data_IF_493044464011
#
_entry.id   IF_493044464011
#
_cell.length_a   1.000
_cell.length_b   1.000
_cell.length_c   1.000
_cell.angle_alpha   90.00
_cell.angle_beta   90.00
_cell.angle_gamma   90.00
#
_symmetry.space_group_name_H-M   'P 1'
#
loop_
_entity.id
_entity.type
_entity.pdbx_description
1 polymer ?
#
# COMPACT_ATOMS: atom_id res chain seq x y z
N UNK A 1 73.09 -59.40 -66.63
CA UNK A 1 72.77 -58.00 -66.34
C UNK A 1 72.08 -57.94 -65.39
N UNK A 2 72.23 -57.74 -64.14
CA UNK A 2 71.56 -57.85 -62.63
C UNK A 2 71.89 -56.39 -62.22
N UNK A 3 70.93 -55.37 -61.99
CA UNK A 3 70.86 -54.02 -60.69
C UNK A 3 69.49 -53.25 -61.68
N UNK A 4 69.06 -52.60 -60.80
CA UNK A 4 67.77 -51.60 -60.77
C UNK A 4 66.70 -51.95 -60.40
N UNK A 5 66.23 -52.03 -59.31
CA UNK A 5 64.85 -52.22 -58.58
C UNK A 5 64.22 -51.79 -57.30
N UNK A 6 65.58 -52.14 -56.21
CA UNK A 6 65.06 -52.24 -54.72
C UNK A 6 64.97 -50.68 -54.13
N UNK A 7 65.30 -49.47 -54.75
CA UNK A 7 65.43 -48.37 -54.25
C UNK A 7 64.32 -47.40 -54.00
N UNK A 8 63.24 -47.86 -55.07
CA UNK A 8 62.27 -46.84 -54.88
C UNK A 8 61.05 -47.20 -53.92
N UNK A 9 60.84 -48.22 -53.07
CA UNK A 9 59.98 -48.95 -52.52
C UNK A 9 60.21 -48.25 -51.11
N UNK A 10 61.05 -47.75 -50.56
CA UNK A 10 62.12 -47.47 -48.97
C UNK A 10 61.24 -45.81 -48.91
N UNK A 11 61.50 -44.83 -49.89
CA UNK A 11 61.34 -44.01 -49.77
C UNK A 11 59.76 -43.54 -50.30
N UNK A 12 59.05 -44.34 -49.85
CA UNK A 12 57.15 -43.61 -50.25
C UNK A 12 56.98 -44.28 -49.28
N UNK A 13 57.54 -45.27 -48.57
CA UNK A 13 57.02 -45.64 -47.25
C UNK A 13 57.30 -44.52 -46.07
N UNK A 14 58.40 -44.09 -46.02
CA UNK A 14 58.90 -43.34 -45.16
C UNK A 14 57.87 -41.63 -45.56
N UNK A 15 57.38 -41.71 -46.39
CA UNK A 15 56.55 -40.28 -46.74
C UNK A 15 55.44 -40.27 -46.39
N UNK A 16 54.86 -41.46 -46.62
CA UNK A 16 52.96 -42.08 -45.82
C UNK A 16 53.03 -41.82 -44.68
N UNK A 17 53.97 -42.32 -43.94
CA UNK A 17 54.42 -42.17 -42.64
C UNK A 17 54.24 -40.88 -41.84
N UNK A 18 54.88 -40.16 -42.26
CA UNK A 18 55.56 -39.01 -41.73
C UNK A 18 54.04 -38.08 -42.70
N UNK A 19 53.63 -38.54 -43.32
CA UNK A 19 52.05 -37.58 -43.58
C UNK A 19 51.08 -38.20 -42.68
N UNK A 20 50.74 -39.60 -42.29
CA UNK A 20 50.16 -39.84 -41.11
C UNK A 20 50.44 -38.83 -39.72
N UNK A 21 51.26 -39.20 -39.59
CA UNK A 21 51.67 -38.20 -38.32
C UNK A 21 51.44 -37.15 -38.27
N UNK A 22 51.63 -36.11 -39.38
CA UNK A 22 51.37 -34.93 -39.21
C UNK A 22 49.78 -34.79 -39.44
N UNK A 23 49.49 -35.87 -40.31
CA UNK A 23 47.63 -35.12 -39.87
C UNK A 23 47.29 -35.83 -38.18
N UNK A 24 47.75 -36.33 -37.74
CA UNK A 24 47.52 -36.91 -35.85
C UNK A 24 47.84 -35.61 -35.56
N UNK A 25 48.45 -35.43 -35.64
CA UNK A 25 49.04 -34.34 -34.79
C UNK A 25 48.45 -32.93 -35.05
N UNK A 26 48.01 -32.77 -36.32
CA UNK A 26 46.88 -31.57 -36.82
C UNK A 26 45.53 -31.99 -35.70
N UNK A 27 44.88 -33.20 -36.23
CA UNK A 27 43.48 -33.41 -35.25
C UNK A 27 43.60 -33.33 -34.20
N UNK A 28 44.59 -33.86 -32.93
CA UNK A 28 44.49 -33.79 -31.92
C UNK A 28 44.90 -32.19 -31.77
N UNK A 29 45.92 -31.39 -32.05
CA UNK A 29 45.73 -30.11 -32.31
C UNK A 29 44.18 -29.29 -32.28
N UNK A 30 43.66 -29.86 -33.36
CA UNK A 30 41.95 -28.91 -33.63
C UNK A 30 41.15 -29.86 -32.10
N UNK A 31 41.21 -30.80 -31.69
CA UNK A 31 40.25 -31.35 -30.76
C UNK A 31 40.65 -29.77 -29.66
N UNK A 32 42.34 -30.00 -29.01
CA UNK A 32 42.41 -29.58 -28.29
C UNK A 32 41.71 -28.09 -28.30
N UNK A 33 41.80 -27.37 -29.10
CA UNK A 33 40.96 -25.98 -29.60
C UNK A 33 40.08 -26.32 -29.26
N UNK A 34 39.30 -27.26 -29.57
CA UNK A 34 37.73 -27.25 -29.95
C UNK A 34 37.19 -27.67 -28.19
N UNK A 35 37.94 -28.40 -27.41
CA UNK A 35 37.63 -28.27 -26.58
C UNK A 35 37.80 -27.21 -25.84
N UNK A 36 39.24 -26.86 -25.80
CA UNK A 36 39.38 -25.05 -24.81
C UNK A 36 38.16 -23.95 -25.72
N UNK A 37 37.54 -23.89 -26.74
CA UNK A 37 36.50 -23.25 -27.00
C UNK A 37 35.01 -23.39 -26.65
N UNK A 38 34.52 -24.81 -26.33
CA UNK A 38 33.53 -25.64 -25.56
C UNK A 38 34.00 -24.66 -24.06
N UNK A 39 34.63 -25.02 -23.28
CA UNK A 39 34.59 -24.56 -21.94
C UNK A 39 34.66 -23.32 -21.91
N UNK A 40 35.23 -22.87 -22.79
CA UNK A 40 35.05 -21.00 -22.75
C UNK A 40 33.61 -20.34 -22.81
N UNK A 41 32.82 -21.31 -24.19
CA UNK A 41 31.21 -21.26 -24.03
C UNK A 41 30.68 -21.67 -23.17
N UNK A 42 30.92 -22.27 -22.30
CA UNK A 42 29.97 -22.88 -21.68
C UNK A 42 30.17 -22.03 -20.18
N UNK A 43 31.56 -21.05 -20.02
CA UNK A 43 31.89 -20.29 -19.13
C UNK A 43 30.74 -18.89 -19.08
N UNK A 44 31.08 -18.75 -20.77
CA UNK A 44 30.20 -17.63 -20.58
C UNK A 44 28.65 -17.34 -20.66
N UNK A 45 28.06 -18.74 -21.32
CA UNK A 45 26.89 -19.06 -20.74
C UNK A 45 26.88 -18.69 -18.98
N UNK A 46 27.23 -19.32 -18.37
CA UNK A 46 27.16 -19.10 -17.20
C UNK A 46 27.35 -17.93 -16.16
N UNK A 47 28.08 -17.18 -17.05
CA UNK A 47 27.95 -15.77 -16.22
C UNK A 47 26.97 -14.90 -16.77
N UNK A 48 26.54 -15.39 -17.93
CA UNK A 48 25.01 -14.43 -18.90
C UNK A 48 23.91 -14.89 -17.86
N UNK A 49 24.27 -16.31 -17.75
CA UNK A 49 22.69 -16.77 -16.21
C UNK A 49 22.74 -15.83 -15.22
N UNK A 50 23.98 -15.36 -14.59
CA UNK A 50 24.59 -14.88 -13.55
C UNK A 50 24.11 -13.46 -13.73
N UNK A 51 24.25 -12.85 -15.14
CA UNK A 51 23.87 -11.29 -14.80
C UNK A 51 22.67 -11.19 -14.70
N UNK A 52 22.24 -12.10 -15.53
CA UNK A 52 20.52 -11.58 -16.08
C UNK A 52 19.60 -12.17 -14.20
N UNK A 53 20.06 -12.84 -13.15
CA UNK A 53 19.45 -13.05 -12.06
C UNK A 53 19.64 -12.10 -11.71
N UNK A 54 20.97 -11.38 -11.47
CA UNK A 54 21.57 -10.28 -10.49
C UNK A 54 20.75 -9.06 -11.07
N UNK A 55 20.47 -8.79 -12.17
CA UNK A 55 19.63 -7.92 -13.06
C UNK A 55 17.97 -7.85 -12.92
N UNK A 56 17.66 -9.19 -12.86
CA UNK A 56 16.19 -9.43 -12.04
C UNK A 56 16.04 -9.12 -10.43
N UNK A 57 16.78 -9.25 -10.02
CA UNK A 57 17.04 -8.96 -8.06
C UNK A 57 17.12 -7.35 -8.09
N UNK A 58 18.13 -6.98 -8.71
CA UNK A 58 18.37 -5.17 -8.78
C UNK A 58 17.26 -4.67 -9.34
N UNK A 59 16.21 -4.83 -9.95
CA UNK A 59 15.02 -4.56 -10.64
C UNK A 59 13.96 -4.80 -9.77
N UNK A 60 13.97 -5.19 -9.05
CA UNK A 60 12.96 -6.16 -7.85
C UNK A 60 13.23 -4.91 -6.92
N UNK A 61 14.53 -5.30 -6.52
CA UNK A 61 14.69 -4.27 -5.30
C UNK A 61 13.82 -2.76 -5.56
N UNK A 62 14.73 -2.15 -6.60
CA UNK A 62 14.00 -0.74 -7.19
C UNK A 62 12.69 -0.64 -7.20
N UNK A 63 11.69 -1.67 -7.72
CA UNK A 63 10.84 -1.87 -7.36
C UNK A 63 10.21 -1.37 -5.95
N UNK A 64 10.69 -2.41 -5.27
CA UNK A 64 9.86 -2.40 -3.48
C UNK A 64 10.72 -1.18 -2.93
N UNK A 65 11.88 -0.23 -3.16
CA UNK A 65 12.36 0.85 -2.28
C UNK A 65 11.32 1.93 -3.08
N UNK A 66 10.53 2.14 -4.74
CA UNK A 66 9.49 2.93 -5.03
C UNK A 66 8.21 2.56 -4.53
N UNK A 67 7.78 1.55 -4.72
CA UNK A 67 6.50 1.33 -3.70
C UNK A 67 6.65 1.73 -2.05
N UNK A 68 7.60 1.53 -1.45
CA UNK A 68 7.49 2.01 -0.07
C UNK A 68 8.07 3.62 -0.39
N UNK A 69 8.25 4.21 -1.01
CA UNK A 69 8.88 5.70 -0.66
C UNK A 69 7.38 6.23 -1.12
N UNK A 70 6.23 5.38 -2.28
CA UNK A 70 4.92 6.04 -2.69
C UNK A 70 3.93 5.68 -1.47
N UNK A 71 4.33 4.73 -1.26
CA UNK A 71 3.32 4.65 0.45
C UNK A 71 3.76 5.42 1.62
N UNK A 72 4.86 5.66 1.22
CA UNK A 72 5.56 6.90 2.95
C UNK A 72 4.49 8.10 2.30
N UNK A 73 5.19 8.51 0.83
CA UNK A 73 4.70 9.84 0.66
C UNK A 73 2.70 9.58 1.01
N UNK A 74 2.51 9.13 0.57
CA UNK A 74 0.87 9.09 0.38
C UNK A 74 0.35 9.17 1.79
N UNK A 75 1.17 8.18 3.07
CA UNK A 75 0.69 7.98 4.04
C UNK A 75 1.01 9.65 5.00
N UNK A 76 2.29 10.20 4.30
CA UNK A 76 2.22 11.85 4.70
C UNK A 76 1.46 12.77 4.11
N UNK A 77 0.85 12.57 3.19
CA UNK A 77 0.02 13.13 2.52
C UNK A 77 -1.08 13.28 2.93
N UNK A 78 -1.66 12.07 2.91
CA UNK A 78 -2.98 11.49 3.39
C UNK A 78 -3.52 11.09 4.85
N UNK A 79 -2.90 11.43 5.86
CA UNK A 79 -2.62 10.89 7.06
C UNK A 79 -3.08 12.16 7.93
N UNK A 80 -3.76 11.99 9.06
CA UNK A 80 -3.81 13.01 9.86
C UNK A 80 -2.65 12.93 10.81
N UNK A 81 -1.21 13.97 11.70
CA UNK A 81 -0.44 13.54 12.44
C UNK A 81 -0.38 13.03 13.63
N UNK A 82 -2.10 13.55 13.84
CA UNK A 82 -2.14 13.77 15.53
C UNK A 82 -3.27 12.17 15.88
N UNK A 83 -3.67 12.35 14.96
CA UNK A 83 -4.79 10.66 14.93
C UNK A 83 -4.50 9.25 14.17
N UNK A 84 -3.49 9.94 13.34
CA UNK A 84 -3.24 8.87 12.19
C UNK A 84 -4.26 7.73 11.34
N UNK A 85 -5.46 8.79 11.70
CA UNK A 85 -6.59 8.28 10.48
C UNK A 85 -6.60 9.26 9.32
N UNK A 86 -7.63 9.27 8.29
CA UNK A 86 -7.44 9.86 6.98
C UNK A 86 -7.54 11.23 7.51
N UNK A 87 -6.50 12.48 6.60
CA UNK A 87 -7.23 13.51 6.80
C UNK A 87 -8.05 14.59 5.84
N UNK A 88 -8.30 15.50 6.16
CA UNK A 88 -9.36 16.59 5.10
C UNK A 88 -9.37 16.23 3.30
N UNK A 89 -7.40 16.51 3.14
CA UNK A 89 -7.03 16.65 1.97
C UNK A 89 -7.90 15.02 1.22
N UNK A 90 -7.22 13.87 2.25
CA UNK A 90 -7.89 12.57 1.51
C UNK A 90 -9.16 12.51 0.96
N UNK A 91 -9.95 13.23 1.87
CA UNK A 91 -11.46 13.12 1.32
C UNK A 91 -11.71 14.21 -0.14
N UNK A 92 -10.45 15.35 -0.20
CA UNK A 92 -11.05 16.65 -1.45
C UNK A 92 -10.68 15.53 -2.56
N UNK A 93 -9.40 15.28 -2.15
CA UNK A 93 -8.67 14.80 -3.56
C UNK A 93 -9.07 13.22 -4.16
N UNK A 94 -9.17 12.65 -3.28
CA UNK A 94 -9.49 11.27 -3.62
C UNK A 94 -10.97 10.26 -3.07
N UNK A 95 -11.26 10.64 -1.76
CA UNK A 95 -12.47 10.07 -1.67
C UNK A 95 -13.79 10.51 -2.12
N UNK A 96 -14.14 11.24 -2.30
CA UNK A 96 -15.04 12.28 -2.60
C UNK A 96 -15.22 11.94 -4.08
N UNK A 97 -14.60 11.45 -5.11
CA UNK A 97 -14.38 10.89 -6.51
C UNK A 97 -14.78 9.42 -6.50
N UNK A 98 -14.12 8.87 -5.66
CA UNK A 98 -14.07 7.35 -5.55
C UNK A 98 -15.19 6.44 -4.78
N UNK A 99 -15.44 7.14 -3.72
CA UNK A 99 -16.99 6.26 -3.00
C UNK A 99 -18.23 6.30 -3.98
N UNK A 100 -18.94 5.23 -4.27
CA UNK A 100 -20.13 4.94 -4.16
C UNK A 100 -21.02 5.08 -3.56
N UNK A 101 -22.34 4.37 -3.75
CA UNK A 101 -23.83 4.93 -2.40
C UNK A 101 -22.60 4.18 -1.01
N UNK A 102 -23.19 5.50 -0.23
CA UNK A 102 -22.52 5.03 0.91
C UNK A 102 -23.48 5.80 2.37
N UNK A 103 -23.35 5.11 3.40
CA UNK A 103 -24.04 6.35 4.54
C UNK A 103 -22.65 6.93 4.99
N UNK A 104 -23.31 8.31 5.20
CA UNK A 104 -22.00 9.60 5.28
C UNK A 104 -22.62 10.06 6.43
N UNK A 105 -21.44 10.18 7.50
CA UNK A 105 -21.75 10.98 8.89
C UNK A 105 -21.12 11.83 9.35
N UNK A 106 -21.12 13.01 9.43
CA UNK A 106 -20.35 14.00 10.07
C UNK A 106 -20.75 13.86 11.74
N UNK A 107 -19.46 14.29 12.32
CA UNK A 107 -19.33 13.95 13.69
C UNK A 107 -18.63 15.15 14.17
N UNK A 108 -18.73 15.69 15.73
CA UNK A 108 -17.97 16.78 16.27
C UNK A 108 -18.12 16.09 17.71
N UNK A 109 -16.96 17.04 18.50
CA UNK A 109 -16.83 16.37 19.63
C UNK A 109 -17.03 17.60 20.58
N UNK A 110 -18.21 17.25 21.25
CA UNK A 110 -18.99 18.47 22.02
C UNK A 110 -17.96 18.74 23.19
N UNK A 111 -18.43 19.96 23.47
CA UNK A 111 -17.50 21.38 24.12
C UNK A 111 -15.70 21.06 24.04
N UNK A 112 -15.46 20.89 23.10
CA UNK A 112 -14.00 20.31 22.62
C UNK A 112 -12.89 21.49 23.23
N UNK A 113 -13.88 22.82 23.01
CA UNK A 113 -12.94 23.71 23.78
C UNK A 113 -12.94 24.18 25.11
N UNK A 114 -14.04 23.78 25.55
CA UNK A 114 -14.27 23.79 27.07
C UNK A 114 -13.09 22.74 27.65
N UNK A 115 -12.78 21.60 26.93
CA UNK A 115 -11.94 20.39 27.70
C UNK A 115 -10.50 20.77 27.45
N UNK A 116 -9.90 22.00 26.35
CA UNK A 116 -8.84 22.28 26.38
C UNK A 116 -8.56 23.63 27.14
N UNK A 117 -9.67 24.50 27.37
CA UNK A 117 -9.47 25.57 27.91
C UNK A 117 -9.37 25.36 29.82
N UNK A 118 -10.14 23.84 29.84
CA UNK A 118 -9.43 23.24 31.13
C UNK A 118 -8.68 22.42 31.83
N UNK A 119 -7.96 21.45 30.66
CA UNK A 119 -7.16 20.75 30.85
C UNK A 119 -6.08 20.70 30.35
N UNK A 120 -5.92 21.64 29.22
CA UNK A 120 -5.20 22.37 27.98
C UNK A 120 -5.16 21.76 26.98
N UNK A 121 -4.28 21.55 25.87
CA UNK A 121 -4.43 21.38 24.55
C UNK A 121 -3.99 19.90 24.66
N UNK A 122 -2.75 19.44 25.34
CA UNK A 122 -2.66 18.26 25.58
C UNK A 122 -3.52 17.37 25.97
N UNK A 123 -4.09 17.49 26.84
CA UNK A 123 -6.11 16.74 27.06
C UNK A 123 -6.81 16.43 25.81
N UNK A 124 -7.33 17.77 24.89
CA UNK A 124 -7.65 17.47 24.20
C UNK A 124 -6.95 16.91 22.58
N UNK A 125 -5.47 16.92 22.63
CA UNK A 125 -4.95 15.84 21.71
C UNK A 125 -5.41 14.38 22.46
N UNK A 126 -5.52 14.22 23.06
CA UNK A 126 -5.52 12.58 23.90
C UNK A 126 -6.78 12.53 24.13
N UNK A 127 -8.04 13.05 23.91
CA UNK A 127 -9.39 12.89 23.56
C UNK A 127 -9.53 12.60 22.00
N UNK A 128 -9.00 13.69 20.90
CA UNK A 128 -9.32 13.60 19.44
C UNK A 128 -8.94 11.37 18.89
N UNK A 129 -7.75 11.60 19.89
CA UNK A 129 -6.85 10.20 19.48
C UNK A 129 -7.88 9.15 20.08
N UNK A 130 -8.25 9.52 21.23
CA UNK A 130 -9.07 8.34 21.76
C UNK A 130 -10.81 8.22 21.09
N UNK A 131 -11.84 9.40 20.18
CA UNK A 131 -12.91 9.47 19.61
C UNK A 131 -12.23 8.81 18.08
N UNK A 132 -11.34 8.70 17.67
CA UNK A 132 -9.90 8.36 16.41
C UNK A 132 -10.42 6.86 16.69
N UNK A 133 -9.71 6.07 17.45
CA UNK A 133 -9.39 4.94 17.64
C UNK A 133 -11.13 4.32 18.25
N UNK A 134 -11.54 5.01 19.05
CA UNK A 134 -13.42 4.45 19.36
C UNK A 134 -13.82 4.36 18.20
N UNK A 135 -13.67 5.03 17.27
CA UNK A 135 -15.02 5.07 15.91
C UNK A 135 -13.87 3.62 15.30
N UNK A 136 -12.79 3.70 15.40
CA UNK A 136 -12.41 3.02 14.46
C UNK A 136 -12.18 1.69 14.47
N UNK A 137 -12.38 1.32 16.29
CA UNK A 137 -12.83 -0.04 16.62
C UNK A 137 -13.99 -0.52 15.95
N UNK A 138 -15.37 0.22 15.73
CA UNK A 138 -16.59 0.33 15.67
C UNK A 138 -16.84 -0.19 14.20
N UNK A 139 -15.72 0.46 13.23
CA UNK A 139 -16.08 0.24 11.96
C UNK A 139 -15.16 -0.65 11.28
N UNK A 140 -15.54 -1.08 9.81
CA UNK A 140 -14.62 -2.09 9.23
C UNK A 140 -13.38 -1.56 8.43
N UNK A 141 -12.60 -2.20 7.58
CA UNK A 141 -11.42 -2.03 7.09
C UNK A 141 -11.59 -1.38 5.83
N UNK A 142 -12.75 -1.57 5.60
CA UNK A 142 -13.47 -1.18 4.09
C UNK A 142 -14.05 0.05 4.61
N UNK A 143 -14.16 0.47 5.70
CA UNK A 143 -14.93 2.04 6.18
C UNK A 143 -13.81 3.31 6.04
N UNK A 144 -14.30 4.46 5.93
CA UNK A 144 -13.35 5.66 6.18
C UNK A 144 -13.70 6.50 6.75
N UNK A 145 -12.77 6.39 7.82
CA UNK A 145 -12.94 7.76 8.97
C UNK A 145 -11.98 8.91 8.77
N UNK A 146 -12.10 9.98 8.44
CA UNK A 146 -11.36 11.20 8.34
C UNK A 146 -11.30 12.29 9.06
N UNK A 147 -10.52 12.97 9.34
CA UNK A 147 -10.52 14.11 10.64
C UNK A 147 -10.64 14.90 9.59
N UNK A 148 -11.84 15.83 9.50
CA UNK A 148 -12.50 16.54 8.24
C UNK A 148 -12.67 18.16 9.15
N UNK A 149 -11.98 18.38 10.23
CA UNK A 149 -11.42 19.79 11.04
C UNK A 149 -11.36 19.83 11.98
N UNK A 150 -11.05 20.30 13.11
CA UNK A 150 -9.84 20.43 14.43
C UNK A 150 -10.42 19.46 14.93
N UNK A 151 -11.79 19.33 15.18
CA UNK A 151 -12.47 18.49 16.15
C UNK A 151 -13.53 17.21 15.57
N UNK A 152 -13.96 18.09 13.98
CA UNK A 152 -14.76 17.31 13.75
C UNK A 152 -14.12 15.74 12.70
N UNK A 153 -15.03 14.86 12.58
CA UNK A 153 -14.94 13.59 12.00
C UNK A 153 -16.09 13.07 11.07
N UNK A 154 -15.26 12.76 9.79
CA UNK A 154 -16.19 12.45 8.75
C UNK A 154 -16.19 11.12 8.26
N UNK A 155 -17.24 9.93 8.74
CA UNK A 155 -17.49 8.44 8.43
C UNK A 155 -18.00 8.40 7.20
N UNK A 156 -17.68 7.18 6.26
CA UNK A 156 -18.52 6.55 4.89
C UNK A 156 -18.34 5.41 5.34
N UNK A 157 -19.10 4.80 5.19
CA UNK A 157 -19.82 3.69 5.70
C UNK A 157 -20.13 2.82 4.23
N UNK A 158 -19.40 2.43 3.27
CA UNK A 158 -19.57 2.10 1.87
C UNK A 158 -20.69 0.56 2.04
N UNK A 159 -22.05 0.82 0.95
CA UNK A 159 -22.94 -0.25 0.92
C UNK A 159 -23.85 -0.72 2.72
N UNK A 160 -23.74 0.52 3.43
CA UNK A 160 -24.12 -0.03 4.58
C UNK A 160 -26.22 0.96 4.22
N UNK A 161 -26.45 -0.74 4.46
CA UNK A 161 -28.18 -0.52 4.34
C UNK A 161 -28.63 0.96 5.33
N UNK A 162 -30.00 1.78 4.73
CA UNK A 162 -30.60 2.50 5.49
C UNK A 162 -30.85 2.32 6.92
N UNK A 163 -31.55 1.44 6.73
CA UNK A 163 -31.75 1.08 8.65
C UNK A 163 -30.83 0.57 9.31
N UNK A 164 -29.54 0.23 8.59
CA UNK A 164 -28.78 -0.02 9.86
C UNK A 164 -28.29 1.49 10.25
N UNK A 165 -27.78 2.57 9.57
CA UNK A 165 -27.24 3.47 9.24
C UNK A 165 -27.53 4.70 11.47
N UNK A 166 -28.80 4.71 11.27
CA UNK A 166 -28.65 4.57 12.81
C UNK A 166 -28.31 3.98 14.31
N UNK A 167 -29.14 2.75 13.52
CA UNK A 167 -28.37 2.05 14.63
C UNK A 167 -26.14 1.56 14.74
N UNK A 168 -25.81 1.68 13.93
CA UNK A 168 -24.01 2.02 13.63
C UNK A 168 -23.53 3.18 14.25
N UNK A 169 -24.49 4.53 14.07
CA UNK A 169 -23.90 6.02 14.50
C UNK A 169 -24.06 5.94 16.12
N UNK A 170 -25.01 5.03 16.51
CA UNK A 170 -25.96 5.16 18.29
C UNK A 170 -24.70 4.27 18.70
N UNK A 171 -24.44 2.89 17.91
CA UNK A 171 -23.40 2.12 18.98
C UNK A 171 -21.59 2.77 19.27
N UNK A 172 -21.42 3.47 17.97
CA UNK A 172 -19.92 4.77 17.53
C UNK A 172 -20.35 5.54 18.83
N UNK A 173 -21.49 6.51 19.09
CA UNK A 173 -21.96 7.58 19.82
C UNK A 173 -21.36 6.54 21.21
N UNK A 174 -22.04 6.16 21.71
CA UNK A 174 -22.33 4.94 22.83
C UNK A 174 -20.75 4.62 23.11
N UNK A 175 -20.21 3.86 22.68
CA UNK A 175 -18.66 3.40 22.61
C UNK A 175 -17.80 4.80 23.09
N UNK A 176 -18.15 5.98 22.27
CA UNK A 176 -16.72 7.23 22.46
C UNK A 176 -17.48 7.32 23.86
N UNK A 177 -18.55 7.75 24.56
CA UNK A 177 -19.13 8.20 25.58
C UNK A 177 -18.82 6.98 26.84
N UNK A 178 -18.05 5.98 26.37
CA UNK A 178 -17.78 5.05 27.26
C UNK A 178 -16.13 5.04 27.22
N UNK A 179 -15.58 5.58 26.59
CA UNK A 179 -13.99 6.18 26.40
C UNK A 179 -13.65 6.33 27.74
N UNK A 180 -12.39 6.27 27.89
CA UNK A 180 -11.92 6.51 28.75
C UNK A 180 -10.45 7.22 28.30
N UNK A 181 -10.24 8.34 28.41
CA UNK A 181 -9.07 9.11 28.04
C UNK A 181 -8.01 9.48 28.34
N UNK A 182 -6.92 8.54 28.10
CA UNK A 182 -5.79 8.32 29.06
C UNK A 182 -5.40 9.70 29.79
N UNK A 183 -4.91 9.22 31.26
CA UNK A 183 -4.55 10.45 32.12
C UNK A 183 -5.83 11.13 32.25
N UNK A 184 -6.52 11.23 32.50
CA UNK A 184 -7.98 12.40 32.49
C UNK A 184 -9.08 11.19 32.60
N UNK A 185 -9.35 10.70 33.65
CA UNK A 185 -10.46 9.57 33.90
C UNK A 185 -11.50 10.24 34.04
N UNK A 186 -11.66 11.57 34.83
CA UNK A 186 -12.86 12.40 34.75
C UNK A 186 -13.52 13.05 33.25
N UNK A 187 -12.66 13.17 32.36
CA UNK A 187 -13.32 13.78 31.31
C UNK A 187 -14.14 12.87 30.26
N UNK A 188 -14.91 13.31 29.97
CA UNK A 188 -16.50 12.18 29.55
C UNK A 188 -16.60 12.93 27.77
N UNK A 189 -15.86 11.96 26.96
CA UNK A 189 -16.32 12.41 25.57
C UNK A 189 -17.64 11.66 25.20
N UNK A 190 -18.12 13.44 24.47
CA UNK A 190 -19.72 13.09 23.98
C UNK A 190 -19.64 13.82 22.48
N UNK A 191 -20.43 12.76 21.66
CA UNK A 191 -20.23 13.53 20.20
C UNK A 191 -21.90 13.88 19.52
N UNK A 192 -21.45 14.85 19.02
CA UNK A 192 -23.01 14.99 18.01
C UNK A 192 -23.10 14.54 17.09
N UNK A 193 -23.81 13.73 16.10
CA UNK A 193 -23.70 12.87 15.17
C UNK A 193 -25.08 13.48 13.94
N UNK A 194 -24.50 13.72 13.19
CA UNK A 194 -25.46 13.47 11.58
C UNK A 194 -25.15 12.89 10.54
N UNK A 195 -26.11 11.91 10.54
CA UNK A 195 -26.11 10.75 9.34
C UNK A 195 -27.38 10.90 8.22
N UNK A 196 -26.69 10.67 7.06
CA UNK A 196 -27.57 10.03 5.92
C UNK A 196 -27.13 9.34 4.92
N UNK A 197 -28.01 8.62 4.11
CA UNK A 197 -27.56 7.61 2.62
C UNK A 197 -27.24 8.51 1.82
N UNK A 198 -26.33 8.29 0.95
CA UNK A 198 -26.04 8.30 -0.57
C UNK A 198 -26.67 7.81 -1.76
N UNK A 199 -27.31 8.33 -2.44
CA UNK A 199 -28.22 8.08 -3.19
C UNK A 199 -27.06 7.77 -4.67
N UNK A 200 -26.78 7.30 -5.55
CA UNK A 200 -26.01 7.60 -6.49
C UNK A 200 -26.20 8.32 -7.98
N UNK A 201 -27.28 9.06 -7.43
CA UNK A 201 -27.50 10.25 -7.89
C UNK A 201 -26.78 11.45 -7.47
N UNK A 202 -26.55 11.70 -6.49
CA UNK A 202 -26.29 13.22 -5.50
C UNK A 202 -24.45 13.05 -5.43
N UNK A 203 -24.17 13.77 -5.63
CA UNK A 203 -22.69 14.59 -5.38
C UNK A 203 -22.36 14.26 -3.48
N UNK A 204 -21.21 13.81 -3.36
CA UNK A 204 -20.76 13.55 -1.93
C UNK A 204 -20.70 14.93 -1.69
N UNK A 205 -20.81 16.22 -2.08
CA UNK A 205 -20.74 17.31 -1.43
C UNK A 205 -21.97 17.68 -0.71
N UNK A 206 -23.05 17.31 -1.54
CA UNK A 206 -24.66 17.62 -0.93
C UNK A 206 -24.92 16.54 0.18
N UNK A 207 -24.27 15.39 -0.08
CA UNK A 207 -24.72 14.56 1.20
C UNK A 207 -23.80 15.46 2.55
N UNK A 208 -22.67 15.40 2.22
CA UNK A 208 -21.62 15.90 3.94
C UNK A 208 -22.28 17.17 4.53
N UNK A 209 -23.14 18.48 3.18
CA UNK A 209 -24.10 19.35 3.11
C UNK A 209 -24.80 18.67 4.28
N UNK A 210 -25.88 17.72 4.11
CA UNK A 210 -26.91 16.99 4.85
C UNK A 210 -26.54 16.72 6.14
N UNK A 211 -25.51 16.06 6.04
CA UNK A 211 -24.64 15.17 6.96
C UNK A 211 -24.54 16.78 8.20
N UNK A 212 -24.22 17.67 7.54
CA UNK A 212 -23.31 18.80 8.39
C UNK A 212 -24.54 19.22 9.01
N UNK A 213 -25.77 19.70 8.58
CA UNK A 213 -27.16 20.06 8.79
C UNK A 213 -27.73 19.03 10.03
N UNK A 214 -27.77 17.99 9.76
CA UNK A 214 -28.09 16.79 10.94
C UNK A 214 -27.07 16.85 12.30
N UNK A 215 -25.97 17.16 12.13
CA UNK A 215 -24.91 17.41 13.08
C UNK A 215 -25.09 18.75 13.87
N UNK A 216 -25.80 19.81 13.05
CA UNK A 216 -26.01 20.43 13.83
C UNK A 216 -26.94 20.88 15.04
N UNK A 217 -28.03 20.22 14.72
CA UNK A 217 -29.57 19.95 15.18
C UNK A 217 -29.08 18.91 16.37
N UNK A 218 -27.48 17.91 16.11
CA UNK A 218 -27.51 16.75 17.18
C UNK A 218 -26.95 17.75 18.14
N UNK A 219 -25.65 18.82 17.87
CA UNK A 219 -24.94 19.71 18.50
C UNK A 219 -26.51 20.50 19.68
N UNK A 220 -27.40 20.48 19.38
CA UNK A 220 -28.68 21.36 20.52
C UNK A 220 -29.12 20.58 21.36
N UNK A 221 -28.60 19.52 21.64
CA UNK A 221 -28.78 18.24 22.52
C UNK A 221 -27.93 17.64 23.08
N UNK A 222 -26.38 17.62 22.24
CA UNK A 222 -25.14 17.05 22.85
C UNK A 222 -25.22 15.69 23.06
N UNK A 223 -24.33 14.98 22.85
CA UNK A 223 -24.23 13.14 23.18
C UNK A 223 -25.29 12.76 22.49
N UNK A 224 -25.29 12.60 20.99
CA UNK A 224 -26.92 12.50 20.12
C UNK A 224 -26.88 12.72 18.77
N UNK A 225 -27.72 11.42 18.24
CA UNK A 225 -27.58 11.26 16.76
C UNK A 225 -28.74 11.24 15.83
N UNK A 226 -28.15 12.14 14.83
CA UNK A 226 -29.83 12.12 14.36
C UNK A 226 -29.54 11.89 12.69
N UNK A 227 -30.45 11.22 12.20
CA UNK A 227 -30.27 10.85 10.65
C UNK A 227 -31.57 10.63 10.08
N UNK A 228 -31.46 10.70 8.59
CA UNK A 228 -32.36 11.12 7.32
C UNK A 228 -32.02 9.83 6.29
N UNK A 229 -32.91 8.92 6.40
CA UNK A 229 -33.14 8.03 4.87
C UNK A 229 -33.93 8.77 4.11
N UNK A 230 -33.19 9.09 2.75
CA UNK A 230 -34.21 9.62 1.70
C UNK A 230 -35.18 8.85 1.25
#
# INVERSE_FOLDING_TARGET
MKHTNDVEEGQNVNTLSEIEEYYKAREQQLLKKLHQQGAALAAAEQALKQLTENQKVSEDETARQRAAREQAFEEKLYRDPLTGIYNRRYYEEVARKTIGPAGVALMDVDDFKICNDTYGHYAGDMALKTVANTIQSCIRKSDLLIRYGGDEFLLVLPGIPGDFLQTKLEQICTAAQMASVPGYPHFRISLSIGGTIQSLADPMDNIVRRADRLMYQAKCRKNAVMVEVP
#
